data_IF_224360625811
#
_entry.id   IF_224360625811
#
_cell.length_a   1.000
_cell.length_b   1.000
_cell.length_c   1.000
_cell.angle_alpha   90.00
_cell.angle_beta   90.00
_cell.angle_gamma   90.00
#
_symmetry.space_group_name_H-M   'P 1'
#
loop_
_entity.id
_entity.type
_entity.pdbx_description
1 polymer ?
#
# COMPACT_ATOMS: atom_id res chain seq x y z
N UNK A 1 28.40 -0.80 7.15
CA UNK A 1 27.55 -0.53 6.16
C UNK A 1 27.30 0.31 4.73
N UNK A 2 28.67 -0.70 3.97
CA UNK A 2 28.43 0.57 2.91
C UNK A 2 28.62 -0.73 1.61
N UNK A 3 27.91 -1.85 1.95
CA UNK A 3 28.51 -3.05 1.14
C UNK A 3 26.75 -3.85 0.72
N UNK A 4 25.78 -2.98 1.43
CA UNK A 4 23.98 -3.39 1.25
C UNK A 4 24.06 -2.43 0.33
N UNK A 5 24.09 -1.02 -0.52
CA UNK A 5 23.91 -0.47 -1.35
C UNK A 5 24.51 -0.61 -2.59
N UNK A 6 25.32 -1.83 -2.80
CA UNK A 6 25.22 -1.61 -4.16
C UNK A 6 24.51 -2.80 -4.74
N UNK A 7 23.95 -3.56 -4.51
CA UNK A 7 22.57 -4.57 -5.15
C UNK A 7 21.70 -4.10 -5.70
N UNK A 8 21.31 -2.61 -5.80
CA UNK A 8 19.95 -2.37 -6.25
C UNK A 8 20.12 -1.75 -7.38
N UNK A 9 21.29 -1.62 -8.57
CA UNK A 9 21.32 -1.81 -9.83
C UNK A 9 21.88 -2.48 -10.71
N UNK A 10 20.87 -3.71 -11.23
CA UNK A 10 21.23 -4.57 -12.11
C UNK A 10 18.97 -4.93 -12.02
N UNK A 11 18.42 -4.74 -13.43
CA UNK A 11 17.02 -5.04 -13.71
C UNK A 11 16.17 -4.91 -12.64
N UNK A 12 15.70 -3.59 -12.53
CA UNK A 12 14.47 -3.65 -13.01
C UNK A 12 13.47 -3.84 -14.14
N UNK A 13 13.59 -4.91 -14.75
CA UNK A 13 12.45 -5.23 -15.71
C UNK A 13 11.44 -5.14 -15.88
N UNK A 14 10.49 -4.17 -16.22
CA UNK A 14 9.29 -4.04 -16.63
C UNK A 14 8.29 -5.32 -16.42
N UNK A 15 7.45 -5.31 -15.33
CA UNK A 15 6.45 -6.38 -15.54
C UNK A 15 6.08 -5.91 -16.22
N UNK A 16 5.27 -6.93 -17.14
CA UNK A 16 4.04 -6.45 -17.93
C UNK A 16 2.69 -6.92 -17.20
N UNK A 17 1.46 -6.13 -17.28
CA UNK A 17 0.28 -6.06 -16.22
C UNK A 17 0.03 -7.22 -17.31
N UNK A 18 -0.48 -8.24 -16.71
CA UNK A 18 -1.06 -9.60 -16.99
C UNK A 18 -0.95 -10.81 -15.96
N UNK A 19 -2.11 -11.37 -15.65
CA UNK A 19 -3.05 -12.79 -15.40
C UNK A 19 -1.95 -13.76 -14.69
N UNK A 20 -2.46 -14.42 -14.29
CA UNK A 20 -2.03 -15.97 -13.87
C UNK A 20 -1.17 -16.17 -12.19
N UNK A 21 -1.90 -15.41 -11.00
CA UNK A 21 -1.55 -16.23 -9.89
C UNK A 21 -1.23 -18.05 -10.43
N UNK A 22 0.30 -18.93 -9.99
CA UNK A 22 0.42 -19.86 -10.13
C UNK A 22 1.56 -19.57 -9.03
N UNK A 23 0.62 -19.97 -7.95
CA UNK A 23 1.87 -20.81 -7.24
C UNK A 23 2.63 -21.73 -7.29
N UNK A 24 3.64 -22.26 -6.92
CA UNK A 24 4.31 -23.34 -7.73
C UNK A 24 3.76 -24.68 -7.22
N UNK A 25 2.99 -24.92 -8.01
CA UNK A 25 2.55 -26.09 -8.50
C UNK A 25 3.45 -27.24 -8.42
N UNK A 26 4.02 -28.21 -7.43
CA UNK A 26 4.80 -29.06 -7.50
C UNK A 26 4.07 -30.28 -8.13
N UNK A 27 4.37 -31.12 -9.34
CA UNK A 27 3.23 -32.34 -9.56
C UNK A 27 2.89 -33.15 -8.26
N UNK A 28 1.35 -33.55 -8.62
CA UNK A 28 1.07 -34.55 -7.73
C UNK A 28 1.94 -35.95 -7.10
N UNK A 29 2.23 -36.02 -5.90
CA UNK A 29 2.86 -36.89 -5.56
C UNK A 29 2.31 -38.30 -5.63
N UNK A 30 3.35 -39.44 -5.51
CA UNK A 30 3.36 -40.56 -6.34
C UNK A 30 4.38 -41.07 -5.81
N UNK A 31 4.26 -42.30 -5.35
CA UNK A 31 5.49 -42.84 -4.82
C UNK A 31 6.18 -43.82 -6.39
N UNK A 32 8.21 -43.41 -6.32
CA UNK A 32 8.42 -44.12 -7.37
C UNK A 32 8.96 -45.35 -7.47
N UNK A 33 8.28 -46.20 -8.04
CA UNK A 33 9.12 -47.82 -8.69
C UNK A 33 10.62 -48.11 -8.13
N UNK A 34 10.75 -48.83 -7.45
CA UNK A 34 12.68 -48.89 -6.88
C UNK A 34 12.86 -50.22 -7.77
N UNK A 35 13.88 -49.89 -8.64
CA UNK A 35 14.64 -50.81 -9.54
C UNK A 35 16.02 -50.97 -9.16
N UNK A 36 16.31 -50.28 -8.75
CA UNK A 36 17.82 -50.05 -8.30
C UNK A 36 17.97 -51.17 -7.14
N UNK A 37 19.30 -51.94 -7.42
CA UNK A 37 19.90 -53.08 -6.17
C UNK A 37 20.28 -52.33 -5.21
N UNK A 38 20.81 -53.04 -4.09
CA UNK A 38 21.27 -52.40 -3.24
C UNK A 38 22.95 -52.73 -3.46
N UNK A 39 23.93 -51.55 -2.89
CA UNK A 39 24.80 -51.30 -3.07
C UNK A 39 25.78 -51.95 -1.51
N UNK A 40 25.73 -53.02 -1.08
CA UNK A 40 26.14 -54.04 -0.32
C UNK A 40 27.42 -53.44 0.40
N UNK A 41 28.49 -53.17 -0.77
CA UNK A 41 29.67 -52.78 0.26
C UNK A 41 30.14 -51.27 0.62
N UNK A 42 28.98 -50.21 -0.25
CA UNK A 42 28.85 -49.04 0.36
C UNK A 42 28.16 -49.00 2.15
N UNK A 43 26.78 -50.08 2.20
CA UNK A 43 25.93 -50.30 3.14
C UNK A 43 26.89 -50.63 4.30
N UNK A 44 27.64 -51.20 3.59
CA UNK A 44 28.64 -52.37 5.09
C UNK A 44 29.91 -51.06 5.58
N UNK A 45 30.01 -49.99 4.76
CA UNK A 45 31.46 -49.42 5.17
C UNK A 45 30.81 -48.33 5.99
N UNK A 46 29.35 -47.69 6.15
CA UNK A 46 28.79 -46.85 7.06
C UNK A 46 28.83 -47.62 8.42
N UNK A 47 29.58 -47.04 9.20
CA UNK A 47 29.39 -47.22 10.36
C UNK A 47 28.45 -46.21 11.03
N UNK A 48 27.25 -46.63 11.49
CA UNK A 48 25.56 -46.36 11.72
C UNK A 48 26.13 -46.11 13.18
N UNK A 49 26.60 -46.37 14.56
CA UNK A 49 26.69 -46.04 15.73
C UNK A 49 27.63 -44.63 16.07
N UNK A 50 28.36 -44.36 15.10
CA UNK A 50 29.32 -42.80 14.56
C UNK A 50 28.40 -42.15 14.29
N UNK A 51 27.82 -42.44 12.99
CA UNK A 51 26.48 -41.78 12.40
C UNK A 51 25.44 -40.99 13.21
N UNK A 52 24.96 -41.95 14.33
CA UNK A 52 24.07 -41.30 15.05
C UNK A 52 24.65 -40.59 16.64
N UNK A 53 25.73 -40.94 17.20
CA UNK A 53 26.42 -40.19 17.94
C UNK A 53 26.67 -38.58 17.70
N UNK A 54 27.50 -38.67 16.71
CA UNK A 54 28.33 -37.46 16.02
C UNK A 54 27.14 -36.78 14.93
N UNK A 55 26.07 -37.26 14.67
CA UNK A 55 24.82 -36.30 14.25
C UNK A 55 25.46 -36.19 12.53
N UNK A 56 26.25 -37.10 12.38
CA UNK A 56 26.79 -37.28 10.62
C UNK A 56 25.87 -36.97 9.79
N UNK A 57 25.34 -35.97 9.25
CA UNK A 57 24.42 -35.28 8.57
C UNK A 57 24.73 -36.03 7.09
N UNK A 58 26.29 -35.85 6.68
CA UNK A 58 26.48 -35.83 5.24
C UNK A 58 26.68 -37.36 4.90
N UNK A 59 27.09 -38.25 5.70
CA UNK A 59 26.74 -39.55 5.40
C UNK A 59 25.36 -39.43 5.39
N UNK A 60 24.33 -39.38 6.11
CA UNK A 60 23.23 -39.60 5.85
C UNK A 60 22.58 -38.84 4.80
N UNK A 61 23.16 -37.85 4.18
CA UNK A 61 22.49 -36.87 2.74
C UNK A 61 23.17 -37.88 1.55
N UNK A 62 24.41 -38.56 1.76
CA UNK A 62 25.07 -38.73 0.65
C UNK A 62 24.31 -40.38 0.19
N UNK A 63 24.28 -41.15 1.43
CA UNK A 63 23.12 -42.84 1.61
C UNK A 63 21.52 -42.40 1.29
N UNK A 64 20.71 -41.13 1.92
CA UNK A 64 19.86 -41.03 1.66
C UNK A 64 18.60 -41.34 0.35
N UNK A 65 19.68 -41.41 -0.86
CA UNK A 65 18.77 -41.13 -2.21
C UNK A 65 18.50 -43.05 -2.43
N UNK A 66 20.15 -43.70 -2.33
CA UNK A 66 20.13 -45.27 -2.32
C UNK A 66 19.36 -45.45 -1.31
N UNK A 67 19.31 -45.98 0.16
CA UNK A 67 18.55 -46.27 1.35
C UNK A 67 17.14 -46.17 0.56
N UNK A 68 16.66 -44.57 0.24
CA UNK A 68 14.85 -44.54 0.00
C UNK A 68 14.61 -45.25 -1.32
N UNK A 69 15.62 -45.39 -2.55
CA UNK A 69 14.98 -45.75 -3.62
C UNK A 69 15.50 -47.41 -4.00
N UNK A 70 16.59 -48.05 -3.34
CA UNK A 70 17.00 -49.19 -3.80
C UNK A 70 15.40 -50.25 -3.52
N UNK A 71 15.91 -51.03 -4.18
CA UNK A 71 14.66 -52.56 -4.65
C UNK A 71 15.11 -53.87 -3.78
N UNK A 72 14.66 -54.22 -2.66
CA UNK A 72 14.93 -55.52 -1.32
C UNK A 72 13.94 -56.52 -2.06
N UNK A 73 13.31 -56.34 -3.33
CA UNK A 73 12.73 -57.73 -3.31
C UNK A 73 13.37 -58.78 -3.90
N UNK A 74 13.37 -60.10 -3.37
CA UNK A 74 14.11 -61.35 -3.61
C UNK A 74 15.95 -61.19 -2.92
N UNK A 75 15.92 -60.30 -1.79
CA UNK A 75 17.39 -60.29 -1.34
C UNK A 75 17.28 -61.35 -0.38
N UNK A 76 18.94 -62.05 -0.48
CA UNK A 76 19.39 -62.92 0.58
C UNK A 76 19.69 -62.99 1.26
N UNK A 77 20.63 -63.32 2.55
CA UNK A 77 21.20 -63.44 3.30
C UNK A 77 22.98 -63.48 2.64
N UNK A 78 24.00 -62.94 2.73
CA UNK A 78 25.13 -62.97 1.88
C UNK A 78 25.84 -64.43 2.63
N UNK A 79 25.05 -64.69 4.01
CA UNK A 79 26.30 -65.88 4.25
C UNK A 79 25.47 -67.20 3.94
N UNK A 80 24.00 -67.26 4.53
CA UNK A 80 23.14 -68.80 4.09
C UNK A 80 22.22 -68.73 3.07
N UNK A 81 22.33 -67.89 2.11
CA UNK A 81 21.31 -67.64 0.72
C UNK A 81 19.98 -67.64 1.39
N UNK A 82 19.34 -68.05 2.73
CA UNK A 82 18.19 -67.85 2.96
C UNK A 82 17.54 -66.56 2.10
N UNK A 83 16.42 -66.22 2.15
CA UNK A 83 15.42 -65.59 1.83
C UNK A 83 15.51 -64.47 3.47
N UNK A 84 15.44 -63.04 3.45
CA UNK A 84 15.15 -61.82 4.12
C UNK A 84 13.92 -62.43 4.98
N UNK A 85 13.47 -62.01 6.13
CA UNK A 85 12.22 -61.87 6.85
C UNK A 85 11.40 -61.15 5.96
N UNK A 86 10.57 -61.70 5.60
CA UNK A 86 9.04 -60.95 5.14
C UNK A 86 8.89 -59.77 5.90
N UNK A 87 8.75 -59.60 7.31
CA UNK A 87 8.19 -59.04 8.06
C UNK A 87 9.42 -57.21 8.41
N UNK A 88 10.63 -58.12 8.35
CA UNK A 88 11.44 -57.22 8.11
C UNK A 88 11.65 -55.70 6.98
N UNK A 89 11.45 -56.88 5.74
CA UNK A 89 11.05 -56.37 4.74
C UNK A 89 10.26 -55.42 4.24
N UNK A 90 8.90 -55.85 5.50
CA UNK A 90 7.97 -54.92 5.06
C UNK A 90 8.31 -53.75 5.76
N UNK A 91 8.24 -53.18 7.25
CA UNK A 91 9.56 -52.65 8.26
C UNK A 91 9.80 -51.93 7.06
N UNK A 92 11.03 -52.06 6.59
CA UNK A 92 12.03 -51.17 5.71
C UNK A 92 11.44 -50.88 4.18
N UNK A 93 10.79 -51.63 3.71
CA UNK A 93 9.62 -51.22 3.05
C UNK A 93 8.60 -50.04 3.53
N UNK A 94 8.13 -49.84 4.43
CA UNK A 94 7.46 -48.88 4.85
C UNK A 94 8.41 -47.66 5.48
N UNK A 95 9.43 -47.95 5.99
CA UNK A 95 10.54 -46.69 6.31
C UNK A 95 11.11 -45.94 5.10
N UNK A 96 11.29 -46.55 3.90
CA UNK A 96 11.51 -46.21 2.46
C UNK A 96 10.19 -44.96 2.07
N UNK A 97 9.08 -45.75 2.39
CA UNK A 97 7.87 -44.53 1.71
C UNK A 97 7.95 -43.91 2.66
N UNK A 98 7.97 -43.81 4.31
CA UNK A 98 7.88 -42.58 4.76
C UNK A 98 9.14 -41.81 4.38
N UNK A 99 10.24 -42.22 4.08
CA UNK A 99 11.50 -41.26 3.66
C UNK A 99 11.41 -40.53 2.86
N UNK A 100 10.21 -41.48 1.54
CA UNK A 100 10.28 -40.82 0.14
C UNK A 100 9.15 -39.85 0.25
N UNK A 101 8.09 -39.78 1.08
CA UNK A 101 7.16 -38.30 1.43
C UNK A 101 7.77 -37.75 2.32
N UNK A 102 8.82 -37.68 3.39
CA UNK A 102 9.22 -36.75 3.67
C UNK A 102 10.69 -36.21 3.10
N UNK A 103 11.17 -36.95 1.61
CA UNK A 103 11.80 -35.66 1.37
C UNK A 103 10.99 -35.11 0.04
N UNK A 104 9.55 -35.63 -0.46
CA UNK A 104 8.95 -34.90 -1.10
C UNK A 104 8.12 -33.74 -0.52
N UNK A 105 8.29 -33.85 1.06
CA UNK A 105 7.44 -32.76 1.53
C UNK A 105 8.87 -31.88 2.29
N UNK A 106 9.76 -31.66 2.55
CA UNK A 106 10.75 -31.11 2.17
C UNK A 106 11.20 -30.14 1.23
N UNK A 107 10.93 -30.91 -0.10
CA UNK A 107 11.11 -30.03 -0.95
C UNK A 107 9.73 -29.27 -1.35
N UNK A 108 8.67 -29.70 -1.32
CA UNK A 108 7.22 -28.94 -1.45
C UNK A 108 7.71 -27.45 -0.56
N UNK A 109 8.10 -27.90 0.92
CA UNK A 109 8.36 -26.72 2.02
C UNK A 109 9.01 -25.64 1.57
N UNK A 110 10.48 -26.38 1.16
CA UNK A 110 11.15 -25.71 0.41
C UNK A 110 10.74 -24.37 -0.96
N UNK A 111 9.98 -25.23 -2.36
CA UNK A 111 9.43 -24.74 -2.87
C UNK A 111 8.69 -23.45 -2.73
N UNK A 112 7.82 -23.84 -1.64
CA UNK A 112 6.68 -22.93 -1.29
C UNK A 112 6.89 -21.61 -0.32
N UNK A 113 8.07 -21.73 0.11
CA UNK A 113 9.26 -21.15 0.69
C UNK A 113 9.34 -19.91 -0.15
N UNK A 114 10.31 -20.20 -0.83
CA UNK A 114 10.82 -20.02 -2.24
C UNK A 114 10.02 -18.72 -2.60
N UNK A 115 9.18 -19.35 -3.02
CA UNK A 115 8.12 -18.17 -3.64
C UNK A 115 7.54 -17.49 -3.06
N UNK A 116 6.98 -17.35 -1.93
CA UNK A 116 6.57 -16.84 -0.63
C UNK A 116 7.89 -15.27 -0.44
N UNK A 117 8.92 -15.91 -0.01
CA UNK A 117 9.93 -15.30 -0.19
C UNK A 117 10.29 -13.96 -1.38
N UNK A 118 10.36 -14.83 -2.32
CA UNK A 118 10.03 -13.96 -3.39
C UNK A 118 9.27 -13.02 -3.62
N UNK A 119 7.87 -13.08 -2.96
CA UNK A 119 7.00 -12.28 -3.40
C UNK A 119 7.30 -11.07 -2.33
N UNK A 120 7.66 -11.52 -0.99
CA UNK A 120 7.69 -10.51 0.10
C UNK A 120 8.95 -9.50 -0.04
N UNK A 121 10.01 -9.94 -0.82
CA UNK A 121 10.98 -9.22 -1.24
C UNK A 121 10.92 -8.59 -2.62
N UNK A 122 9.72 -8.60 -3.65
CA UNK A 122 9.12 -8.27 -4.22
C UNK A 122 8.28 -6.74 -3.98
N UNK A 123 7.22 -7.24 -3.30
CA UNK A 123 6.72 -6.16 -2.59
C UNK A 123 7.41 -5.43 -1.90
N UNK A 124 8.36 -5.09 -0.96
CA UNK A 124 9.53 -4.71 -0.38
C UNK A 124 10.25 -3.88 -1.19
N UNK A 125 10.61 -4.01 -2.33
CA UNK A 125 11.00 -3.34 -3.49
C UNK A 125 10.31 -1.99 -3.77
N UNK A 126 9.23 -2.83 -4.29
CA UNK A 126 7.51 -1.96 -4.74
C UNK A 126 7.36 -0.53 -3.71
N UNK A 127 7.44 -1.12 -2.31
CA UNK A 127 7.29 0.18 -1.12
C UNK A 127 7.86 1.22 -1.34
N UNK A 128 9.37 0.40 -1.66
CA UNK A 128 10.39 1.13 -1.26
C UNK A 128 10.52 2.38 -2.45
N UNK A 129 10.10 2.02 -3.43
CA UNK A 129 9.75 2.63 -4.64
C UNK A 129 8.56 4.07 -4.65
N UNK A 130 7.69 3.24 -4.28
CA UNK A 130 6.80 3.91 -3.58
C UNK A 130 7.29 5.31 -2.75
N UNK A 131 7.51 4.81 -1.52
CA UNK A 131 7.75 5.68 -0.85
C UNK A 131 8.92 7.16 -1.62
N UNK A 132 9.77 6.53 -2.18
CA UNK A 132 10.83 7.38 -2.83
C UNK A 132 10.21 8.59 -3.60
N UNK A 133 8.95 8.02 -4.72
CA UNK A 133 8.14 9.09 -5.33
C UNK A 133 7.19 9.71 -4.28
N UNK A 134 7.09 9.20 -3.48
CA UNK A 134 5.89 9.85 -2.32
C UNK A 134 7.11 11.30 -1.32
N UNK A 135 7.94 10.94 -1.75
CA UNK A 135 8.83 11.59 -0.55
C UNK A 135 9.24 13.04 -1.84
N UNK A 136 9.85 12.45 -3.04
CA UNK A 136 9.73 13.43 -4.14
C UNK A 136 8.19 14.32 -4.56
N UNK A 137 7.23 13.80 -4.42
CA UNK A 137 5.86 14.80 -4.54
C UNK A 137 5.97 15.80 -3.68
N UNK A 138 5.92 15.01 -2.24
CA UNK A 138 5.89 16.04 -0.87
C UNK A 138 7.23 17.39 -1.06
N UNK A 139 8.48 17.28 -1.56
CA UNK A 139 9.41 18.34 -1.94
C UNK A 139 8.69 19.12 -3.15
N UNK A 140 8.31 18.59 -4.21
CA UNK A 140 7.86 19.48 -5.31
C UNK A 140 6.32 20.20 -4.90
N UNK A 141 5.47 19.46 -3.79
CA UNK A 141 4.39 20.26 -3.43
C UNK A 141 5.05 21.25 -2.56
N UNK A 142 6.13 21.13 -1.59
CA UNK A 142 6.64 22.29 -1.09
C UNK A 142 7.01 23.28 -1.51
N UNK A 143 7.59 22.91 -2.24
CA UNK A 143 8.58 23.72 -3.63
C UNK A 143 7.37 25.15 -3.99
N UNK A 144 6.37 24.57 -4.60
CA UNK A 144 5.07 24.65 -5.26
C UNK A 144 4.48 25.67 -4.03
N UNK A 145 4.00 25.57 -3.00
CA UNK A 145 3.61 26.08 -1.90
C UNK A 145 4.67 27.31 -1.46
N UNK A 146 6.03 27.37 -1.73
CA UNK A 146 6.78 27.99 -1.38
C UNK A 146 6.95 29.36 -2.81
N UNK A 147 6.66 28.62 -3.80
CA UNK A 147 6.36 29.69 -5.19
C UNK A 147 5.25 30.70 -5.22
N UNK A 148 3.93 30.02 -4.73
CA UNK A 148 3.07 30.44 -4.77
C UNK A 148 2.52 31.74 -3.69
N UNK A 149 3.37 31.32 -2.57
CA UNK A 149 3.25 32.48 -1.53
C UNK A 149 4.21 33.22 -2.61
N UNK A 150 5.07 33.45 -2.58
CA UNK A 150 6.22 34.61 -3.25
C UNK A 150 4.97 35.49 -4.25
N UNK A 151 4.64 34.15 -5.09
CA UNK A 151 3.54 35.24 -6.49
C UNK A 151 2.41 35.80 -5.75
N UNK A 152 2.02 35.47 -4.31
CA UNK A 152 0.67 36.59 -4.34
C UNK A 152 1.50 37.36 -3.43
N UNK A 153 2.67 37.60 -2.53
CA UNK A 153 3.10 38.04 -2.28
C UNK A 153 3.75 39.92 -3.32
N UNK A 154 4.09 39.25 -4.27
CA UNK A 154 4.69 40.23 -5.74
C UNK A 154 3.08 41.25 -6.17
N UNK A 155 2.09 40.24 -6.28
CA UNK A 155 0.78 40.42 -6.72
C UNK A 155 -0.04 41.60 -5.96
N UNK A 156 -0.07 40.92 -4.21
CA UNK A 156 -0.34 41.53 -3.40
C UNK A 156 0.65 43.59 -3.82
N UNK A 157 1.34 43.42 -3.60
CA UNK A 157 2.56 44.27 -3.91
C UNK A 157 1.90 45.72 -5.22
N UNK A 158 1.98 44.52 -6.50
CA UNK A 158 1.16 45.31 -7.55
C UNK A 158 -0.30 45.94 -7.49
N UNK A 159 -0.79 45.26 -6.74
CA UNK A 159 -2.19 45.42 -6.14
C UNK A 159 -2.54 46.93 -5.89
N UNK A 160 -1.70 47.26 -4.58
CA UNK A 160 -1.23 48.31 -3.57
C UNK A 160 -0.50 49.55 -4.63
N UNK A 161 0.07 49.25 -5.60
CA UNK A 161 0.73 50.55 -6.76
C UNK A 161 -0.24 50.76 -7.42
N UNK A 162 -1.29 49.71 -8.02
CA UNK A 162 -2.69 50.24 -8.77
C UNK A 162 -3.40 50.69 -8.36
N UNK A 163 -3.76 50.56 -7.07
CA UNK A 163 -4.91 51.37 -6.26
C UNK A 163 -4.48 52.62 -5.87
N UNK A 164 -3.04 53.09 -5.90
CA UNK A 164 -2.74 54.36 -5.28
C UNK A 164 -2.60 54.92 -6.07
N UNK A 165 -3.08 54.65 -7.84
CA UNK A 165 -2.86 55.80 -8.87
C UNK A 165 -4.53 56.27 -8.75
N UNK A 166 -4.10 57.79 -9.21
CA UNK A 166 -5.13 58.17 -9.62
C UNK A 166 -5.85 58.25 -10.70
N UNK A 167 -7.49 57.71 -10.99
CA UNK A 167 -8.08 57.70 -12.28
C UNK A 167 -8.36 59.46 -13.14
N UNK A 168 -7.88 60.24 -12.49
CA UNK A 168 -8.53 61.52 -12.96
C UNK A 168 -7.32 62.77 -13.67
N UNK A 169 -6.02 61.57 -13.15
CA UNK A 169 -4.60 62.17 -14.08
C UNK A 169 -3.37 60.95 -13.47
N UNK A 170 -2.98 60.97 -14.48
CA UNK A 170 -1.25 60.08 -14.43
C UNK A 170 -0.74 60.19 -13.28
N UNK A 171 -1.29 60.44 -12.05
CA UNK A 171 -0.39 60.49 -10.63
C UNK A 171 -0.38 59.05 -9.92
N UNK A 172 0.80 58.36 -9.77
CA UNK A 172 0.74 57.71 -8.74
C UNK A 172 1.50 57.57 -7.60
N UNK A 173 0.65 57.45 -6.12
CA UNK A 173 1.10 57.79 -4.93
C UNK A 173 1.43 56.22 -3.72
N UNK A 174 2.42 56.73 -3.49
CA UNK A 174 2.71 55.28 -2.38
C UNK A 174 1.40 54.75 -1.72
N UNK A 175 0.63 55.48 -1.44
CA UNK A 175 -0.53 54.42 -0.68
C UNK A 175 -1.78 55.06 -0.76
N UNK A 176 -2.53 54.72 -0.19
CA UNK A 176 -4.38 54.88 -0.81
C UNK A 176 -4.34 55.95 0.11
N UNK A 177 -4.26 56.37 1.10
CA UNK A 177 -3.83 58.03 1.82
C UNK A 177 -3.69 58.88 1.24
N UNK A 178 -2.38 58.61 0.78
CA UNK A 178 -2.12 60.36 -0.42
C UNK A 178 -2.94 60.34 -1.44
N UNK A 179 -2.80 59.28 -2.39
CA UNK A 179 -4.23 59.40 -2.99
C UNK A 179 -5.70 59.71 -2.71
N UNK A 180 -6.33 59.52 -1.62
CA UNK A 180 -7.51 59.85 -1.21
C UNK A 180 -7.01 61.45 -1.02
N UNK A 181 -5.94 61.91 -0.23
CA UNK A 181 -5.65 63.45 0.25
C UNK A 181 -5.87 64.03 -1.45
N UNK A 182 -4.88 63.64 -2.49
CA UNK A 182 -4.74 64.11 -3.55
C UNK A 182 -6.39 64.22 -4.30
N UNK A 183 -6.83 63.29 -4.58
CA UNK A 183 -8.22 63.41 -4.86
C UNK A 183 -9.05 64.79 -3.93
N UNK A 184 -9.19 64.50 -3.20
CA UNK A 184 -10.05 65.93 -2.10
C UNK A 184 -9.21 67.02 -2.63
N UNK A 185 -8.34 67.39 -2.41
CA UNK A 185 -7.41 68.58 -2.73
C UNK A 185 -7.59 68.49 -4.39
N UNK A 186 -7.41 67.88 -5.21
CA UNK A 186 -7.57 68.57 -6.55
C UNK A 186 -8.29 67.94 -7.62
N UNK A 187 -9.55 67.20 -7.21
CA UNK A 187 -10.51 66.56 -8.00
C UNK A 187 -11.54 66.57 -6.87
N UNK A 188 -12.08 67.34 -6.77
CA UNK A 188 -13.36 68.02 -5.45
C UNK A 188 -14.38 67.09 -5.44
N UNK A 189 -15.06 67.32 -6.97
CA UNK A 189 -16.31 66.99 -7.16
C UNK A 189 -16.19 65.43 -7.43
N UNK A 190 -15.35 65.12 -7.63
CA UNK A 190 -15.21 63.21 -7.70
C UNK A 190 -15.33 62.96 -6.07
N UNK A 191 -14.22 63.60 -5.07
CA UNK A 191 -14.73 63.29 -3.46
C UNK A 191 -15.88 62.85 -3.31
N UNK A 192 -16.50 64.25 -3.65
CA UNK A 192 -18.23 64.41 -2.82
C UNK A 192 -18.86 63.21 -3.44
N UNK A 193 -18.59 63.16 -4.94
CA UNK A 193 -19.70 61.92 -5.56
C UNK A 193 -19.30 60.81 -5.01
N UNK A 194 -17.90 60.09 -4.44
CA UNK A 194 -17.19 59.46 -4.01
C UNK A 194 -17.64 58.74 -2.48
N UNK A 195 -18.07 60.30 -1.85
CA UNK A 195 -18.46 59.97 -0.62
C UNK A 195 -19.91 59.73 -0.51
N UNK A 196 -20.51 60.02 -1.80
CA UNK A 196 -22.47 60.23 -1.12
C UNK A 196 -22.01 59.04 -2.05
N UNK A 197 -21.87 58.59 -2.82
CA UNK A 197 -22.12 56.94 -3.32
C UNK A 197 -21.40 55.83 -1.92
N UNK A 198 -20.80 55.91 -1.26
CA UNK A 198 -20.37 55.22 -0.46
C UNK A 198 -21.39 55.00 1.46
N UNK A 199 -21.68 56.58 1.07
CA UNK A 199 -22.67 56.69 2.16
C UNK A 199 -24.26 55.62 1.76
N UNK A 200 -24.64 55.81 0.31
CA UNK A 200 -25.34 55.14 0.05
C UNK A 200 -25.48 53.60 -0.34
N UNK A 201 -23.97 52.60 -0.69
CA UNK A 201 -23.87 51.54 -0.50
C UNK A 201 -23.73 51.37 1.23
N UNK A 202 -23.58 52.10 2.30
CA UNK A 202 -23.67 51.34 3.55
C UNK A 202 -25.22 51.26 4.00
N UNK A 203 -25.93 52.53 3.18
CA UNK A 203 -27.47 52.15 3.71
C UNK A 203 -28.01 51.41 2.94
N UNK A 204 -27.62 50.33 2.14
CA UNK A 204 -28.12 49.44 1.42
C UNK A 204 -27.59 48.17 1.69
N UNK A 205 -26.44 48.24 2.68
CA UNK A 205 -25.70 46.69 3.06
C UNK A 205 -26.55 46.70 4.36
N UNK A 206 -27.06 47.72 5.20
CA UNK A 206 -27.69 48.27 6.61
C UNK A 206 -29.19 47.30 5.93
N UNK A 207 -29.92 47.56 5.00
CA UNK A 207 -31.06 47.04 4.25
C UNK A 207 -30.57 45.32 3.84
N UNK A 208 -29.52 45.20 3.43
CA UNK A 208 -29.74 43.71 3.37
C UNK A 208 -29.34 43.01 4.64
N UNK A 209 -28.60 43.69 5.28
CA UNK A 209 -28.32 42.28 6.90
C UNK A 209 -30.08 42.44 7.68
N UNK A 210 -30.62 43.49 7.49
CA UNK A 210 -32.00 43.74 7.89
C UNK A 210 -32.98 42.24 7.23
N UNK A 211 -32.73 42.90 5.70
CA UNK A 211 -33.83 41.32 5.46
C UNK A 211 -33.13 39.94 5.34
N UNK A 212 -31.77 39.77 5.16
CA UNK A 212 -31.36 38.71 5.84
C UNK A 212 -31.90 37.97 7.12
N UNK A 213 -31.94 39.17 8.42
CA UNK A 213 -32.74 38.71 9.65
C UNK A 213 -33.75 38.27 9.19
N UNK A 214 -34.54 38.75 9.03
CA UNK A 214 -35.95 38.95 8.45
C UNK A 214 -36.63 37.98 7.67
N UNK A 215 -35.36 37.26 6.54
CA UNK A 215 -35.66 36.29 5.97
C UNK A 215 -35.17 34.41 6.96
N UNK A 216 -34.18 34.83 7.75
CA UNK A 216 -33.91 33.84 8.64
C UNK A 216 -35.43 33.67 9.68
N UNK A 217 -35.52 34.54 10.15
CA UNK A 217 -36.60 34.40 11.21
C UNK A 217 -37.92 33.65 10.50
N UNK A 218 -38.24 34.26 9.05
CA UNK A 218 -39.42 33.57 8.57
C UNK A 218 -39.20 32.52 8.42
N UNK A 219 -37.94 31.78 8.21
CA UNK A 219 -37.55 30.24 7.70
C UNK A 219 -38.01 29.45 8.79
N UNK A 220 -37.12 29.74 9.96
CA UNK A 220 -37.31 29.56 10.97
C UNK A 220 -38.90 29.05 11.61
N UNK A 221 -39.63 30.11 11.69
CA UNK A 221 -40.86 29.67 11.53
C UNK A 221 -41.76 28.61 10.75
N UNK A 222 -41.58 29.10 9.47
CA UNK A 222 -42.08 27.78 8.49
C UNK A 222 -41.67 26.65 8.67
N UNK A 223 -40.46 26.49 9.53
CA UNK A 223 -39.59 25.05 9.49
C UNK A 223 -40.40 25.16 10.71
N UNK A 224 -41.01 25.55 12.08
CA UNK A 224 -41.59 25.10 13.00
C UNK A 224 -42.55 25.05 12.58
N UNK A 225 -43.94 25.52 11.81
CA UNK A 225 -45.14 25.09 11.42
C UNK A 225 -45.24 23.77 10.32
N UNK A 226 -44.25 23.58 9.49
CA UNK A 226 -44.26 22.20 8.47
C UNK A 226 -43.80 21.18 9.83
N UNK A 227 -42.89 21.24 10.96
CA UNK A 227 -42.62 20.27 12.15
C UNK A 227 -43.85 20.14 12.56
N UNK A 228 -44.54 21.41 13.28
CA UNK A 228 -46.11 21.05 13.57
C UNK A 228 -47.70 20.51 12.65
N UNK A 229 -47.52 20.61 11.58
CA UNK A 229 -48.37 20.21 10.26
C UNK A 229 -47.87 18.47 10.38
N UNK A 230 -46.45 17.86 10.19
CA UNK A 230 -46.18 16.87 10.36
C UNK A 230 -46.29 15.73 11.35
N UNK A 231 -46.07 16.57 12.65
CA UNK A 231 -46.46 15.76 13.61
C UNK A 231 -48.50 15.56 14.08
N UNK A 232 -48.71 16.57 13.62
CA UNK A 232 -50.50 16.66 13.40
C UNK A 232 -50.89 15.20 12.46
N UNK A 233 -49.87 15.21 11.15
CA UNK A 233 -50.40 14.37 10.27
C UNK A 233 -50.24 12.70 11.14
N UNK A 234 -48.94 12.62 11.74
CA UNK A 234 -48.23 11.78 12.57
C UNK A 234 -49.71 10.88 12.98
N UNK A 235 -50.08 12.05 14.24
CA UNK A 235 -50.86 11.46 15.15
C UNK A 235 -52.63 11.29 14.76
N UNK A 236 -52.72 11.53 13.57
CA UNK A 236 -53.70 11.63 12.79
C UNK A 236 -53.64 10.09 12.35
N UNK A 237 -52.42 9.50 12.12
CA UNK A 237 -52.30 8.51 10.78
C UNK A 237 -52.60 7.59 12.07
N UNK A 238 -51.61 7.51 13.40
CA UNK A 238 -51.81 6.77 14.25
C UNK A 238 -53.73 6.90 15.15
N UNK A 239 -54.35 7.52 15.19
CA UNK A 239 -56.06 7.23 15.20
C UNK A 239 -56.94 6.62 14.42
N UNK A 240 -56.37 6.47 13.33
CA UNK A 240 -57.14 5.75 12.41
C UNK A 240 -56.53 4.67 12.31
N UNK A 241 -55.26 4.05 12.75
CA UNK A 241 -54.73 2.47 13.09
C UNK A 241 -55.17 1.69 14.35
N UNK A 242 -55.74 2.26 15.03
CA UNK A 242 -56.68 2.04 16.22
C UNK A 242 -57.80 1.62 16.24
#
# INVERSE_FOLDING_TARGET
DEFQKRKCNARCARIPTASVMMGAQLPAFKFRSRREGVDYRRINSIDVDRVASELDLNTLQDNIMCVTFCNMDGEKCAYCHNPVDSVLLKLFRLAQLMLEYLLHSQEYLTCSLQVEEGKVHALTCEKEQMMREMEKQAEEIKSLKEECRKRKKIISTQQTMIQAGCQCCEKAFMNYSFLQSHIQRRHPEQYINEKQKTGQNNKFQEEINKLKEQLELTKSQLETEQQVYRTRLSQVKFYFAT
#
